data_IF_118607971234
#
_entry.id   IF_118607971234
#
_cell.length_a   1.000
_cell.length_b   1.000
_cell.length_c   1.000
_cell.angle_alpha   90.00
_cell.angle_beta   90.00
_cell.angle_gamma   90.00
#
_symmetry.space_group_name_H-M   'P 1'
#
loop_
_entity.id
_entity.type
_entity.pdbx_description
1 polymer ?
#
# COMPACT_ATOMS: atom_id res chain seq x y z
N UNK A 1 9.59 13.81 3.19
CA UNK A 1 8.17 13.75 2.24
C UNK A 1 7.19 15.02 2.65
N UNK A 2 6.93 16.00 3.62
CA UNK A 2 6.00 16.67 3.55
C UNK A 2 5.89 18.03 2.21
N UNK A 3 6.63 17.86 1.55
CA UNK A 3 6.36 18.95 0.16
C UNK A 3 5.68 18.38 -0.85
N UNK A 4 5.65 17.05 -1.29
CA UNK A 4 4.81 16.46 -2.24
C UNK A 4 3.06 16.22 -1.69
N UNK A 5 2.24 16.96 -2.72
CA UNK A 5 0.93 16.65 -2.28
C UNK A 5 0.16 15.61 -2.44
N UNK A 6 0.88 14.89 -3.32
CA UNK A 6 0.44 13.79 -4.01
C UNK A 6 1.60 12.82 -4.43
N UNK A 7 1.05 11.38 -3.98
CA UNK A 7 2.21 10.57 -4.40
C UNK A 7 1.38 9.15 -5.36
N UNK A 8 2.11 8.80 -6.75
CA UNK A 8 1.24 8.05 -6.65
C UNK A 8 2.34 6.05 -6.82
N UNK A 9 2.02 5.48 -6.65
CA UNK A 9 2.94 4.25 -6.65
C UNK A 9 1.96 3.07 -7.49
N UNK A 10 2.45 2.80 -8.25
CA UNK A 10 2.10 1.68 -9.49
C UNK A 10 2.55 0.50 -9.18
N UNK A 11 1.48 -0.78 -9.99
CA UNK A 11 1.49 -2.18 -10.20
C UNK A 11 2.33 -2.84 -8.68
N UNK A 12 1.99 -2.24 -7.66
CA UNK A 12 2.00 -2.86 -6.22
C UNK A 12 2.08 -4.34 -6.16
N UNK A 13 2.77 -4.81 -5.81
CA UNK A 13 2.68 -6.34 -5.36
C UNK A 13 2.77 -7.29 -7.25
N UNK A 14 3.47 -6.46 -8.14
CA UNK A 14 3.91 -7.11 -9.48
C UNK A 14 5.03 -8.70 -8.87
N UNK A 15 6.20 -8.03 -7.69
CA UNK A 15 6.93 -9.10 -7.37
C UNK A 15 6.67 -8.60 -6.03
N UNK A 16 7.12 -10.31 -5.33
CA UNK A 16 7.23 -10.14 -3.61
C UNK A 16 8.21 -8.74 -3.71
N UNK A 17 7.55 -8.35 -2.30
CA UNK A 17 8.26 -7.23 -1.75
C UNK A 17 9.51 -8.30 -0.58
N UNK A 18 11.01 -7.58 -0.84
CA UNK A 18 11.72 -8.01 0.34
C UNK A 18 11.82 -7.22 2.02
N UNK A 19 11.81 -8.23 2.68
CA UNK A 19 11.49 -7.59 4.30
C UNK A 19 11.62 -5.72 4.02
N UNK A 20 12.63 -5.54 3.48
CA UNK A 20 13.24 -4.05 4.30
C UNK A 20 12.38 -3.17 3.19
N UNK A 21 12.21 -3.50 1.83
CA UNK A 21 11.27 -2.76 1.15
C UNK A 21 9.95 -2.73 1.74
N UNK A 22 9.44 -3.60 1.97
CA UNK A 22 7.84 -3.86 2.74
C UNK A 22 8.00 -2.99 3.70
N UNK A 23 8.48 -2.96 4.62
CA UNK A 23 9.16 -1.90 5.94
C UNK A 23 9.22 -0.38 5.77
N UNK A 24 10.03 -0.16 4.22
CA UNK A 24 10.29 1.25 3.61
C UNK A 24 8.93 1.45 2.90
N UNK A 25 7.85 0.60 2.49
CA UNK A 25 6.98 1.04 2.07
C UNK A 25 5.44 1.28 2.88
N UNK A 26 6.09 0.23 4.20
CA UNK A 26 5.02 0.77 5.46
C UNK A 26 5.50 2.60 6.33
N UNK A 27 6.59 2.33 6.51
CA UNK A 27 6.90 3.89 6.66
C UNK A 27 6.49 4.93 5.69
N UNK A 28 6.67 4.84 4.53
CA UNK A 28 6.00 5.40 3.36
C UNK A 28 4.53 5.96 3.36
N UNK A 29 3.50 4.85 3.43
CA UNK A 29 1.99 4.55 4.08
C UNK A 29 2.03 5.62 4.62
N UNK A 30 2.64 5.04 5.74
CA UNK A 30 2.44 5.88 7.53
C UNK A 30 2.87 7.24 7.51
N UNK A 31 3.67 7.49 6.75
CA UNK A 31 3.99 9.06 6.82
C UNK A 31 3.25 9.92 6.32
N UNK A 32 2.59 9.45 5.36
CA UNK A 32 1.48 10.06 4.47
C UNK A 32 -0.04 9.88 4.78
N UNK A 33 -0.37 9.05 6.07
CA UNK A 33 -1.77 8.82 6.75
C UNK A 33 -1.94 10.21 7.51
N UNK A 34 -3.28 10.46 7.17
CA UNK A 34 -3.51 11.97 7.49
C UNK A 34 -2.66 12.83 7.15
N UNK A 35 -2.32 12.55 6.31
CA UNK A 35 -1.22 14.32 6.34
C UNK A 35 -0.77 14.85 4.51
N UNK A 36 -0.80 13.47 3.68
CA UNK A 36 -0.77 13.62 2.50
C UNK A 36 -1.49 12.66 1.27
N UNK A 37 -1.83 13.25 0.39
CA UNK A 37 -2.51 12.17 -0.62
C UNK A 37 -1.29 10.77 -1.37
N UNK A 38 -2.16 9.81 -0.80
CA UNK A 38 -1.23 8.71 -1.82
C UNK A 38 -2.07 7.78 -2.90
N UNK A 39 -2.08 7.32 -3.88
CA UNK A 39 -2.18 6.43 -5.00
C UNK A 39 -1.41 5.28 -5.04
N UNK A 40 -2.29 4.18 -4.97
CA UNK A 40 -1.35 2.93 -5.18
C UNK A 40 -2.17 2.58 -6.37
N UNK A 41 -2.06 1.77 -6.75
CA UNK A 41 -2.28 0.73 -8.07
C UNK A 41 -2.13 -0.72 -7.85
N UNK A 42 -2.57 -1.84 -7.74
CA UNK A 42 -2.06 -3.02 -7.75
C UNK A 42 -3.09 -4.25 -8.66
N UNK A 43 -2.67 -4.98 -9.19
CA UNK A 43 -3.11 -5.97 -10.00
C UNK A 43 -3.39 -7.58 -9.34
N UNK A 44 -2.81 -7.11 -7.68
CA UNK A 44 -3.20 -8.38 -6.74
C UNK A 44 -4.74 -7.66 -5.80
N UNK A 45 -5.71 -8.67 -5.72
CA UNK A 45 -6.69 -8.42 -4.32
C UNK A 45 -6.00 -8.55 -2.96
N UNK A 46 -6.84 -7.81 -2.12
CA UNK A 46 -5.84 -7.32 -0.97
C UNK A 46 -6.03 -8.43 -0.72
N UNK A 47 -6.50 -9.92 -0.42
CA UNK A 47 -6.46 -11.59 0.25
C UNK A 47 -5.06 -12.01 -0.50
N UNK A 48 -4.30 -11.02 -1.48
CA UNK A 48 -3.33 -12.14 -2.08
C UNK A 48 -2.04 -11.34 -1.33
N UNK A 49 -2.45 -9.89 -0.91
CA UNK A 49 -0.98 -8.69 -0.35
C UNK A 49 -0.06 -10.13 1.19
N UNK A 50 -0.25 -10.74 1.32
CA UNK A 50 0.52 -11.31 2.14
C UNK A 50 1.57 -12.05 1.32
N UNK A 51 1.62 -12.37 0.11
CA UNK A 51 2.42 -12.94 -0.97
C UNK A 51 3.42 -11.47 -1.13
N UNK A 52 3.24 -10.28 -0.70
CA UNK A 52 3.83 -8.98 -1.63
C UNK A 52 4.10 -8.71 -0.14
N UNK A 53 3.86 -8.58 0.71
CA UNK A 53 4.31 -8.01 2.31
C UNK A 53 5.03 -8.93 3.12
N UNK A 54 5.07 -10.50 2.45
CA UNK A 54 5.49 -11.55 3.55
C UNK A 54 4.69 -12.29 4.36
N UNK A 55 3.82 -11.78 5.00
CA UNK A 55 2.84 -12.49 5.37
C UNK A 55 1.40 -11.94 5.28
N UNK A 56 0.14 -12.48 6.18
CA UNK A 56 -1.13 -12.00 6.12
C UNK A 56 -1.26 -10.96 7.04
N UNK A 57 -0.28 -10.96 8.27
CA UNK A 57 -0.36 -10.02 9.42
C UNK A 57 0.14 -8.46 8.83
N UNK A 58 0.98 -8.85 8.16
CA UNK A 58 1.93 -7.30 7.93
C UNK A 58 1.14 -6.75 6.46
N UNK A 59 0.77 -7.80 5.86
CA UNK A 59 -0.89 -7.01 4.93
C UNK A 59 -1.42 -6.41 5.19
N UNK A 60 -2.60 -6.78 6.43
CA UNK A 60 -3.09 -6.48 7.10
C UNK A 60 -3.43 -5.14 7.42
N UNK A 61 -2.60 -4.81 8.50
CA UNK A 61 -1.59 -3.58 8.51
C UNK A 61 -1.14 -2.56 7.55
N UNK A 62 -1.05 -3.02 6.45
CA UNK A 62 -1.04 -2.33 5.60
C UNK A 62 -1.97 -1.49 4.92
N UNK A 63 -2.89 -2.80 4.15
CA UNK A 63 -4.15 -2.22 4.19
C UNK A 63 -4.89 -1.33 4.74
N UNK A 64 -5.02 -1.57 6.31
CA UNK A 64 -5.76 -0.90 7.23
C UNK A 64 -5.10 0.65 7.00
N UNK A 65 -3.61 0.92 7.12
CA UNK A 65 -3.55 2.21 6.90
C UNK A 65 -4.33 2.77 5.39
N UNK A 66 -3.67 2.38 4.44
CA UNK A 66 -4.14 2.48 2.94
C UNK A 66 -5.44 2.58 3.19
N UNK A 67 -6.53 1.95 3.65
CA UNK A 67 -8.11 1.84 3.07
C UNK A 67 -8.37 3.07 4.07
N UNK A 68 -8.35 2.93 5.28
CA UNK A 68 -8.56 3.86 6.73
C UNK A 68 -9.27 5.08 5.83
N UNK A 69 -8.78 6.45 5.68
CA UNK A 69 -9.28 7.53 5.09
C UNK A 69 -9.01 7.14 3.37
N UNK A 70 -9.48 6.26 2.76
CA UNK A 70 -9.66 6.33 1.17
C UNK A 70 -10.83 6.09 0.61
N UNK A 71 -10.48 6.31 -0.61
CA UNK A 71 -11.67 5.11 -1.59
C UNK A 71 -10.84 3.98 -2.34
N UNK A 72 -11.46 2.98 -2.27
CA UNK A 72 -11.32 1.76 -2.90
C UNK A 72 -11.94 1.18 -3.95
N UNK A 73 -11.13 1.61 -4.92
CA UNK A 73 -12.15 1.49 -6.96
C UNK A 73 -11.16 0.27 -7.29
N UNK A 74 -12.29 -0.79 -6.89
CA UNK A 74 -12.05 -2.13 -7.89
C UNK A 74 -12.31 -1.90 -9.66
N UNK A 75 -11.43 -2.35 -10.13
CA UNK A 75 -12.04 -2.80 -11.53
C UNK A 75 -12.92 -3.93 -11.32
N UNK A 76 -14.10 -3.65 -11.33
CA UNK A 76 -15.43 -4.17 -11.94
C UNK A 76 -14.39 -5.96 -12.64
N UNK A 77 -15.03 -7.22 -12.53
CA UNK A 77 -15.90 -8.36 -13.35
C UNK A 77 -17.15 -7.94 -13.59
#
# INVERSE_FOLDING_TARGET
MGRIPLLVVDEVGYIPFESEAANLFFQLASSRYERASLIVTSNKPFGRWGEVFGDDVVAAAMIDRLVHPAEVISRGR
#
